data_IF_899483359630
#
_entry.id   IF_899483359630
#
_cell.length_a   1.000
_cell.length_b   1.000
_cell.length_c   1.000
_cell.angle_alpha   90.00
_cell.angle_beta   90.00
_cell.angle_gamma   90.00
#
_symmetry.space_group_name_H-M   'P 1'
#
loop_
_entity.id
_entity.type
_entity.pdbx_description
1 polymer ?
#
# COMPACT_ATOMS: atom_id res chain seq x y z
N UNK A 1 -17.59 2.01 -12.53
CA UNK A 1 -17.04 2.79 -11.81
C UNK A 1 -15.58 1.99 -11.41
N UNK A 2 -14.27 2.16 -12.31
CA UNK A 2 -12.89 2.29 -12.16
C UNK A 2 -12.72 3.27 -11.09
N UNK A 3 -13.04 3.61 -9.64
CA UNK A 3 -12.07 4.08 -8.62
C UNK A 3 -10.46 4.45 -8.97
N UNK A 4 -9.89 4.69 -10.26
CA UNK A 4 -9.05 5.16 -10.77
C UNK A 4 -8.04 6.28 -9.72
N UNK A 5 -7.31 5.84 -8.52
CA UNK A 5 -6.74 6.54 -7.02
C UNK A 5 -5.41 6.67 -8.46
N UNK A 6 -4.84 7.87 -9.21
CA UNK A 6 -3.79 8.06 -9.98
C UNK A 6 -2.43 8.30 -8.39
N UNK A 7 -1.76 7.46 -8.66
CA UNK A 7 -0.98 7.49 -8.00
C UNK A 7 -0.73 6.07 -6.99
N UNK A 8 -1.31 4.87 -6.82
CA UNK A 8 -1.08 3.63 -6.09
C UNK A 8 -0.46 2.36 -6.74
N UNK A 9 0.58 2.10 -6.73
CA UNK A 9 0.59 0.69 -6.79
C UNK A 9 0.63 0.17 -6.29
N UNK A 10 0.13 -1.54 -6.22
CA UNK A 10 -0.46 -2.06 -5.07
C UNK A 10 0.19 -3.49 -5.58
N UNK A 11 1.13 -4.27 -4.99
CA UNK A 11 1.62 -5.26 -5.02
C UNK A 11 1.62 -6.37 -3.35
N UNK A 12 1.27 -7.46 -3.77
CA UNK A 12 0.98 -8.09 -2.13
C UNK A 12 1.26 -9.92 -3.20
N UNK A 13 1.41 -10.39 -1.78
CA UNK A 13 2.04 -12.19 -1.93
C UNK A 13 1.75 -12.68 -0.18
N UNK A 14 1.00 -13.70 -0.32
CA UNK A 14 0.69 -14.92 0.71
C UNK A 14 2.24 -14.91 1.12
N UNK A 15 2.31 -15.22 2.57
CA UNK A 15 3.64 -15.90 3.46
C UNK A 15 3.27 -16.90 3.76
N UNK A 16 3.88 -17.55 4.88
CA UNK A 16 3.72 -18.74 6.15
C UNK A 16 2.62 -17.28 6.80
N UNK A 17 1.59 -17.78 6.80
CA UNK A 17 1.28 -17.30 8.69
C UNK A 17 0.61 -15.56 8.12
N UNK A 18 0.60 -15.45 7.01
CA UNK A 18 0.09 -13.99 6.66
C UNK A 18 -0.28 -13.58 4.78
N UNK A 19 0.12 -12.08 4.86
CA UNK A 19 0.34 -11.70 3.39
C UNK A 19 1.16 -10.37 3.69
N UNK A 20 2.23 -10.13 2.91
CA UNK A 20 2.93 -9.44 2.57
C UNK A 20 2.53 -8.36 1.93
N UNK A 21 2.66 -6.83 1.93
CA UNK A 21 2.18 -6.09 0.97
C UNK A 21 2.76 -5.03 1.24
N UNK A 22 3.54 -4.55 0.08
CA UNK A 22 4.08 -3.22 -0.34
C UNK A 22 2.93 -2.35 -1.60
N UNK A 23 2.53 -0.93 -1.02
CA UNK A 23 2.33 -0.10 -1.61
C UNK A 23 3.41 1.08 -1.74
N UNK A 24 3.04 1.93 -2.96
CA UNK A 24 3.63 3.23 -3.41
C UNK A 24 3.07 4.42 -2.74
N UNK A 25 3.26 5.48 -2.45
CA UNK A 25 2.27 6.96 -2.38
C UNK A 25 3.33 7.92 -2.25
N UNK A 26 2.33 9.31 -2.42
CA UNK A 26 3.25 10.03 -2.77
C UNK A 26 3.74 10.95 -1.80
N UNK A 27 3.01 10.58 -0.27
CA UNK A 27 3.88 11.24 0.62
C UNK A 27 3.45 10.15 1.73
N UNK A 28 4.30 10.47 3.33
CA UNK A 28 4.18 9.96 3.99
C UNK A 28 2.63 9.99 4.93
N UNK A 29 2.02 10.58 4.95
CA UNK A 29 0.73 11.50 5.19
C UNK A 29 -0.18 10.74 4.84
N UNK A 30 0.09 10.57 3.64
CA UNK A 30 -1.38 10.04 2.89
C UNK A 30 -1.47 8.25 3.00
N UNK A 31 -0.19 7.73 2.96
CA UNK A 31 -0.17 6.25 3.44
C UNK A 31 -0.78 6.35 5.05
N UNK A 32 -0.33 7.03 5.97
CA UNK A 32 -0.91 6.71 7.40
C UNK A 32 -1.92 7.23 7.14
N UNK A 33 -2.81 8.28 7.27
CA UNK A 33 -4.33 8.85 6.51
C UNK A 33 -4.69 7.71 6.34
N UNK A 34 -4.58 6.73 5.39
CA UNK A 34 -4.82 5.28 4.40
C UNK A 34 -5.10 4.50 5.86
N UNK A 35 -3.89 3.94 6.65
CA UNK A 35 -4.01 2.89 7.41
C UNK A 35 -5.10 3.54 8.24
N UNK A 36 -4.53 4.39 9.15
CA UNK A 36 -5.31 5.14 10.21
C UNK A 36 -6.88 5.13 9.98
N UNK A 37 -7.45 5.79 9.20
CA UNK A 37 -8.68 5.64 8.71
C UNK A 37 -9.47 4.99 8.11
N UNK A 38 -8.77 3.66 7.41
CA UNK A 38 -9.46 3.10 6.64
C UNK A 38 -8.96 1.63 6.60
N UNK A 39 -7.53 1.20 6.61
CA UNK A 39 -7.47 -0.14 6.59
C UNK A 39 -7.38 -0.71 7.74
N UNK A 40 -7.02 0.06 9.00
CA UNK A 40 -7.15 0.08 10.61
C UNK A 40 -8.17 -0.44 11.18
N UNK A 41 -9.53 -0.34 11.10
CA UNK A 41 -10.68 0.00 11.23
C UNK A 41 -11.19 -1.40 10.75
N UNK A 42 -10.70 -1.97 9.28
CA UNK A 42 -11.26 -3.02 8.43
C UNK A 42 -10.67 -4.62 8.99
N UNK A 43 -9.05 -3.88 9.71
CA UNK A 43 -8.68 -5.36 10.36
C UNK A 43 -9.10 -5.27 11.58
N UNK A 44 -9.28 -4.54 12.16
CA UNK A 44 -9.11 -4.55 13.32
C UNK A 44 -10.52 -5.29 13.96
N UNK A 45 -11.78 -4.99 12.98
CA UNK A 45 -13.05 -5.86 13.02
C UNK A 45 -12.91 -7.45 12.86
N UNK A 46 -11.61 -7.58 11.74
CA UNK A 46 -11.58 -9.17 11.31
C UNK A 46 -10.45 -9.81 11.89
N UNK A 47 -10.19 -8.84 12.91
CA UNK A 47 -9.21 -10.15 14.28
C UNK A 47 -7.82 -9.98 13.78
N UNK A 48 -7.80 -9.03 12.51
CA UNK A 48 -6.45 -9.34 11.83
C UNK A 48 -5.72 -8.27 12.82
N UNK A 49 -4.30 -8.83 13.33
CA UNK A 49 -3.46 -8.11 14.10
C UNK A 49 -2.64 -6.58 13.13
N UNK A 50 -2.70 -5.84 14.10
CA UNK A 50 -1.59 -4.81 13.38
C UNK A 50 -0.22 -5.30 12.57
N UNK A 51 0.25 -4.74 11.06
CA UNK A 51 1.28 -5.59 10.72
C UNK A 51 2.29 -4.73 10.97
N UNK A 52 3.95 -5.12 11.09
CA UNK A 52 5.10 -4.48 10.82
C UNK A 52 5.01 -3.76 9.70
N UNK A 53 4.89 -2.29 9.96
CA UNK A 53 5.11 -1.80 8.88
C UNK A 53 6.90 -1.17 9.11
N UNK A 54 7.16 -1.09 7.46
CA UNK A 54 8.59 -0.43 6.98
C UNK A 54 7.85 0.23 6.12
N UNK A 55 9.50 1.51 6.04
CA UNK A 55 8.58 2.47 5.13
C UNK A 55 10.37 2.77 4.04
N UNK A 56 10.34 3.31 3.20
CA UNK A 56 11.60 3.77 2.23
C UNK A 56 10.86 4.43 1.08
N UNK A 57 12.19 5.41 1.04
CA UNK A 57 11.83 6.71 0.16
C UNK A 57 12.13 6.14 -1.36
N UNK A 58 11.07 6.61 -1.83
CA UNK A 58 11.56 5.91 -3.76
C UNK A 58 12.02 7.15 -4.33
N UNK A 59 13.54 6.58 -4.32
CA UNK A 59 14.42 7.47 -5.59
C UNK A 59 14.19 7.94 -6.93
N UNK A 60 14.23 6.91 -6.78
CA UNK A 60 13.59 6.49 -8.87
C UNK A 60 12.40 5.69 -8.95
N UNK A 61 11.69 6.39 -10.13
CA UNK A 61 10.54 5.52 -10.63
C UNK A 61 10.48 5.36 -12.21
N UNK A 62 10.96 4.43 -12.26
CA UNK A 62 10.40 4.00 -14.08
C UNK A 62 8.93 3.81 -14.42
N UNK A 63 8.73 4.91 -15.14
CA UNK A 63 7.08 5.47 -15.73
C UNK A 63 6.92 4.81 -16.50
N UNK A 64 7.93 5.46 -17.39
CA UNK A 64 8.09 5.03 -19.29
C UNK A 64 8.46 4.04 -19.51
N UNK A 65 7.41 3.07 -19.98
CA UNK A 65 7.49 1.97 -20.83
C UNK A 65 8.01 2.10 -22.17
N UNK A 66 8.29 1.67 -23.11
CA UNK A 66 8.79 1.87 -24.31
C UNK A 66 7.81 2.23 -25.06
N UNK A 67 8.19 3.74 -26.03
CA UNK A 67 7.27 4.26 -26.89
C UNK A 67 6.88 2.87 -28.34
N UNK A 68 6.41 2.98 -28.42
CA UNK A 68 5.94 1.46 -29.29
C UNK A 68 5.83 2.28 -31.14
#
# INVERSE_FOLDING_TARGET
MSVGFTGRGIHWRATEGGARIVDVWQTREQADAFYQYTLGPVTAELGIQPPEMSYFDVHNFQTAGPEE
#
